data_IF_084208202582
#
_entry.id   IF_084208202582
#
_cell.length_a   1.000
_cell.length_b   1.000
_cell.length_c   1.000
_cell.angle_alpha   90.00
_cell.angle_beta   90.00
_cell.angle_gamma   90.00
#
_symmetry.space_group_name_H-M   'P 1'
#
loop_
_entity.id
_entity.type
_entity.pdbx_description
1 polymer ?
#
# COMPACT_ATOMS: atom_id res chain seq x y z
N UNK A 1 16.12 -23.06 -17.39
CA UNK A 1 14.19 -22.91 -16.98
C UNK A 1 14.31 -22.12 -15.79
N UNK A 2 14.24 -20.98 -15.19
CA UNK A 2 14.41 -20.54 -14.05
C UNK A 2 13.59 -19.38 -13.32
N UNK A 3 12.03 -18.89 -13.88
CA UNK A 3 11.53 -18.20 -14.37
C UNK A 3 9.79 -17.78 -13.83
N UNK A 4 9.72 -19.27 -13.20
CA UNK A 4 8.21 -19.33 -12.51
C UNK A 4 8.14 -19.47 -11.34
N UNK A 5 9.22 -19.26 -10.16
CA UNK A 5 9.45 -19.33 -8.80
C UNK A 5 9.03 -17.62 -8.61
N UNK A 6 9.95 -16.83 -9.08
CA UNK A 6 10.01 -15.35 -8.56
C UNK A 6 8.79 -15.18 -8.28
N UNK A 7 7.98 -14.95 -9.44
CA UNK A 7 6.64 -14.64 -9.59
C UNK A 7 5.42 -14.28 -8.27
N UNK A 8 5.08 -15.94 -7.92
CA UNK A 8 4.59 -16.28 -6.85
C UNK A 8 4.88 -16.26 -5.79
N UNK A 9 6.43 -15.63 -5.25
CA UNK A 9 6.85 -15.12 -4.25
C UNK A 9 6.33 -14.09 -3.97
N UNK A 10 7.12 -13.25 -5.13
CA UNK A 10 6.25 -11.39 -5.37
C UNK A 10 5.07 -11.16 -4.79
N UNK A 11 4.34 -12.11 -5.25
CA UNK A 11 2.81 -11.99 -5.01
C UNK A 11 2.12 -12.45 -3.90
N UNK A 12 2.56 -12.98 -3.22
CA UNK A 12 2.48 -13.62 -1.89
C UNK A 12 3.03 -12.55 -0.46
N UNK A 13 4.21 -12.06 -1.15
CA UNK A 13 5.06 -10.64 -0.45
C UNK A 13 3.83 -9.55 -0.40
N UNK A 14 3.73 -9.03 -1.84
CA UNK A 14 2.57 -8.10 -1.66
C UNK A 14 1.05 -8.17 -1.50
N UNK A 15 0.18 -9.40 -1.37
CA UNK A 15 -0.54 -9.87 -0.43
C UNK A 15 -0.25 -9.56 0.62
N UNK A 16 0.80 -9.95 1.43
CA UNK A 16 0.69 -9.81 3.29
C UNK A 16 1.26 -8.49 3.08
N UNK A 17 1.65 -7.45 2.21
CA UNK A 17 2.16 -6.18 2.92
C UNK A 17 0.72 -5.27 2.55
N UNK A 18 -0.08 -5.44 1.46
CA UNK A 18 -1.38 -4.81 1.17
C UNK A 18 -2.71 -5.12 2.61
N UNK A 19 -2.86 -6.64 3.30
CA UNK A 19 -3.29 -6.13 4.28
C UNK A 19 -2.41 -5.86 5.50
N UNK A 20 -1.45 -5.35 5.61
CA UNK A 20 -0.67 -4.59 6.46
C UNK A 20 -1.23 -3.11 6.42
N UNK A 21 -1.21 -2.61 4.89
CA UNK A 21 -1.61 -1.07 4.56
C UNK A 21 -2.80 -1.03 5.42
N UNK A 22 -4.06 -2.08 5.00
CA UNK A 22 -5.65 -1.87 5.47
C UNK A 22 -5.52 -1.71 7.18
N UNK A 23 -5.11 -2.86 7.70
CA UNK A 23 -4.78 -2.61 9.10
C UNK A 23 -4.39 -1.59 9.61
N UNK A 24 -3.11 -1.08 9.43
CA UNK A 24 -2.57 0.52 9.71
C UNK A 24 -3.71 1.57 9.65
N UNK A 25 -4.31 1.50 8.01
CA UNK A 25 -5.04 2.50 7.74
C UNK A 25 -6.45 2.31 8.82
N UNK A 26 -6.84 1.45 8.73
CA UNK A 26 -8.21 1.06 9.69
C UNK A 26 -7.79 1.42 11.37
N UNK A 27 -6.53 1.64 11.84
CA UNK A 27 -5.90 1.73 12.58
C UNK A 27 -6.12 3.60 13.04
N UNK A 28 -5.42 3.87 11.93
CA UNK A 28 -5.42 5.50 11.62
C UNK A 28 -6.44 6.10 11.51
N UNK A 29 -7.26 5.90 11.09
CA UNK A 29 -8.66 5.95 10.73
C UNK A 29 -9.62 5.82 12.02
N UNK A 30 -10.20 4.78 12.76
CA UNK A 30 -10.83 4.48 13.77
C UNK A 30 -10.15 5.16 15.08
N UNK A 31 -9.52 5.68 15.15
CA UNK A 31 -8.37 6.29 16.31
C UNK A 31 -8.77 7.55 16.58
N UNK A 32 -8.95 8.32 17.58
CA UNK A 32 -9.17 9.89 17.94
C UNK A 32 -8.41 10.84 17.49
N UNK A 33 -8.77 11.71 16.40
CA UNK A 33 -8.00 12.83 15.43
C UNK A 33 -6.52 12.96 16.77
N UNK A 34 -6.86 12.87 17.72
CA UNK A 34 -5.86 13.66 19.19
C UNK A 34 -4.41 12.40 18.74
N UNK A 35 -4.41 11.07 18.67
CA UNK A 35 -3.33 10.27 18.77
C UNK A 35 -2.95 9.64 17.04
N UNK A 36 -3.78 10.36 16.49
CA UNK A 36 -3.05 10.15 14.99
C UNK A 36 -1.24 10.41 14.99
N UNK A 37 -0.96 9.36 15.63
CA UNK A 37 0.62 9.18 15.87
C UNK A 37 1.18 9.37 14.75
N UNK A 38 2.53 10.25 14.69
CA UNK A 38 3.62 10.05 13.47
C UNK A 38 3.84 8.90 13.69
N UNK A 39 3.74 7.98 14.35
CA UNK A 39 4.21 6.45 14.11
C UNK A 39 3.11 5.30 13.02
N UNK A 40 1.93 5.74 13.11
CA UNK A 40 1.26 5.04 12.16
C UNK A 40 1.88 5.48 10.84
N UNK A 41 1.34 6.65 10.47
CA UNK A 41 2.08 7.20 9.11
C UNK A 41 3.42 6.70 8.39
N UNK A 42 4.21 6.91 9.94
CA UNK A 42 5.67 6.27 9.34
C UNK A 42 5.61 4.38 9.16
N UNK A 43 4.76 3.81 9.74
CA UNK A 43 4.43 2.72 9.02
C UNK A 43 4.23 1.92 7.88
N UNK A 44 3.21 2.62 7.78
CA UNK A 44 2.21 2.46 6.62
C UNK A 44 3.25 3.21 5.04
N UNK A 45 4.36 4.12 5.66
CA UNK A 45 4.98 4.71 4.22
C UNK A 45 6.18 3.38 4.25
N UNK A 46 6.69 3.31 5.34
CA UNK A 46 7.67 1.89 5.94
C UNK A 46 7.11 0.70 4.39
N UNK A 47 5.62 0.19 4.86
CA UNK A 47 4.85 -0.80 4.56
C UNK A 47 4.79 -0.68 2.80
N UNK A 48 4.58 0.80 2.28
CA UNK A 48 4.45 1.08 1.31
C UNK A 48 5.73 1.11 0.29
N UNK A 49 6.92 1.98 1.28
CA UNK A 49 8.09 1.58 0.26
C UNK A 49 8.79 -0.12 -0.13
N UNK A 50 7.68 -1.09 0.99
CA UNK A 50 8.00 -2.51 0.72
C UNK A 50 7.75 -3.28 -0.55
N UNK A 51 6.73 -2.09 -0.48
CA UNK A 51 5.29 -2.93 -1.43
C UNK A 51 5.85 -2.29 -2.89
N UNK A 52 6.64 -1.09 -2.99
CA UNK A 52 7.55 -0.55 -4.53
C UNK A 52 8.56 -1.11 -4.60
N UNK A 53 9.14 -1.23 -3.75
CA UNK A 53 10.66 -2.22 -3.68
C UNK A 53 10.42 -3.71 -4.90
N UNK A 54 8.70 -4.35 -4.01
CA UNK A 54 8.62 -6.14 -4.45
C UNK A 54 8.15 -5.89 -5.82
N UNK A 55 7.00 -5.11 -5.48
CA UNK A 55 6.72 -4.59 -7.47
C UNK A 55 7.68 -4.10 -8.64
N UNK A 56 9.07 -2.96 -7.70
CA UNK A 56 10.13 -2.98 -8.63
C UNK A 56 10.87 -3.98 -9.20
N UNK A 57 11.45 -5.12 -8.48
CA UNK A 57 11.96 -6.48 -8.76
C UNK A 57 11.21 -7.44 -9.55
N UNK A 58 10.06 -6.95 -9.03
CA UNK A 58 8.93 -8.06 -10.27
C UNK A 58 8.59 -7.75 -11.26
N UNK A 59 9.02 -6.67 -11.57
CA UNK A 59 8.69 -5.60 -12.93
C UNK A 59 6.71 -5.51 -12.89
N UNK A 60 6.59 -4.99 -11.93
CA UNK A 60 4.89 -4.90 -11.78
C UNK A 60 5.25 -3.27 -11.69
N UNK A 61 4.67 -2.63 -13.13
CA UNK A 61 4.98 -1.10 -13.08
C UNK A 61 3.44 -0.05 -12.55
N UNK A 62 2.23 -1.23 -12.71
CA UNK A 62 1.20 -0.34 -12.80
C UNK A 62 0.91 -0.81 -10.98
N UNK A 63 1.68 -1.58 -10.18
CA UNK A 63 1.71 -1.32 -8.94
C UNK A 63 3.13 -0.39 -7.81
N UNK A 64 3.87 -0.35 -9.10
CA UNK A 64 4.79 0.97 -8.49
C UNK A 64 3.85 2.16 -8.72
N UNK A 65 3.29 2.83 -9.48
CA UNK A 65 2.33 3.62 -10.12
C UNK A 65 1.13 3.81 -9.21
N UNK A 66 0.70 2.74 -8.16
CA UNK A 66 -0.35 2.50 -7.11
C UNK A 66 0.38 2.74 -5.94
N UNK A 67 1.34 2.58 -5.60
CA UNK A 67 2.26 2.47 -4.39
C UNK A 67 2.21 4.36 -4.66
N UNK A 68 2.98 4.83 -5.48
CA UNK A 68 3.35 5.94 -5.78
C UNK A 68 1.80 7.09 -5.31
N UNK A 69 1.05 6.52 -5.90
CA UNK A 69 0.12 7.63 -5.76
C UNK A 69 -0.77 7.59 -4.13
N UNK A 70 -0.52 6.16 -3.81
CA UNK A 70 -1.32 5.85 -1.90
C UNK A 70 -0.20 6.52 -1.43
N UNK A 71 1.57 6.89 -1.58
CA UNK A 71 2.14 7.57 -0.65
C UNK A 71 1.56 8.88 -1.29
N UNK A 72 1.24 9.75 -1.84
CA UNK A 72 1.24 10.94 -2.10
C UNK A 72 0.21 11.35 -1.86
N UNK A 73 -1.18 10.76 -1.63
CA UNK A 73 -1.87 10.83 -0.58
C UNK A 73 -1.92 10.79 0.60
N UNK A 74 -1.31 9.78 0.64
CA UNK A 74 -0.33 9.58 2.33
C UNK A 74 -0.05 10.57 3.22
N UNK A 75 0.78 11.40 2.18
CA UNK A 75 1.71 12.24 2.59
C UNK A 75 0.63 13.99 2.60
N UNK A 76 -0.20 14.27 1.62
CA UNK A 76 -1.21 14.94 1.52
C UNK A 76 -2.30 14.42 2.96
N UNK A 77 -2.49 13.66 3.43
CA UNK A 77 -3.63 13.67 4.40
C UNK A 77 -2.91 13.63 5.47
N UNK A 78 -1.28 13.43 5.94
CA UNK A 78 -0.73 14.08 7.07
C UNK A 78 -0.20 15.41 7.08
N UNK A 79 -0.35 16.12 5.89
CA UNK A 79 -0.51 17.45 5.54
C UNK A 79 -1.91 18.37 6.07
N UNK A 80 -2.84 17.46 5.15
CA UNK A 80 -3.81 18.43 5.44
C UNK A 80 -4.10 18.12 6.77
N UNK A 81 -4.95 19.35 7.58
CA UNK A 81 -6.19 19.30 9.07
C UNK A 81 -7.06 19.00 8.49
N UNK A 82 -7.69 18.48 7.00
CA UNK A 82 -9.46 18.23 6.76
C UNK A 82 -9.21 16.56 6.98
N UNK A 83 -10.73 16.33 7.07
CA UNK A 83 -10.72 14.65 7.51
C UNK A 83 -10.60 13.90 6.28
N UNK A 84 -10.85 14.44 4.97
CA UNK A 84 -11.01 14.43 3.42
C UNK A 84 -9.93 12.62 3.57
N UNK A 85 -10.96 11.17 3.82
CA UNK A 85 -9.95 9.94 3.59
C UNK A 85 -10.49 9.25 2.47
N UNK A 86 -10.92 9.83 1.61
CA UNK A 86 -11.77 9.25 0.49
C UNK A 86 -10.83 9.18 -0.72
N UNK A 87 -9.80 9.67 -0.67
CA UNK A 87 -8.93 9.82 -1.73
C UNK A 87 -7.84 9.15 -1.61
N UNK A 88 -7.23 8.69 -0.05
CA UNK A 88 -6.56 7.63 0.41
C UNK A 88 -7.22 6.33 -0.06
N UNK A 89 -7.96 6.38 0.86
CA UNK A 89 -9.11 4.84 0.42
C UNK A 89 -9.30 4.22 -0.65
N UNK A 90 -9.71 5.00 -1.51
CA UNK A 90 -9.66 4.61 -2.85
C UNK A 90 -8.26 4.08 -3.47
N UNK A 91 -7.04 5.02 -3.16
CA UNK A 91 -5.72 4.45 -3.57
C UNK A 91 -5.35 3.53 -3.07
N UNK A 92 -6.03 3.02 -1.68
CA UNK A 92 -5.68 2.20 -1.10
C UNK A 92 -6.38 1.07 -2.00
N UNK A 93 -7.78 0.86 -2.21
CA UNK A 93 -8.78 0.22 -3.04
C UNK A 93 -7.69 -0.24 -4.65
N UNK A 94 -7.47 0.47 -4.79
CA UNK A 94 -6.66 0.55 -6.18
C UNK A 94 -5.34 -0.63 -5.96
N UNK A 95 -4.62 -0.01 -5.58
CA UNK A 95 -3.41 -0.78 -5.15
C UNK A 95 -3.84 -2.50 -4.56
N UNK A 96 -4.47 -2.81 -3.91
CA UNK A 96 -5.20 -3.94 -3.59
C UNK A 96 -5.97 -4.89 -4.80
N UNK A 97 -6.58 -4.40 -5.46
CA UNK A 97 -7.17 -4.58 -6.80
C UNK A 97 -6.35 -5.07 -7.65
N UNK A 98 -5.25 -4.27 -7.81
CA UNK A 98 -3.66 -4.66 -8.91
C UNK A 98 -3.00 -5.82 -8.36
N UNK A 99 -3.09 -5.97 -6.77
CA UNK A 99 -2.27 -6.92 -5.93
C UNK A 99 -2.59 -8.12 -6.14
N UNK A 100 -4.87 -8.37 -6.23
CA UNK A 100 -5.32 -8.99 -6.12
C UNK A 100 -5.08 -10.07 -7.78
N UNK A 101 -5.29 -8.76 -9.04
CA UNK A 101 -5.07 -9.26 -10.41
C UNK A 101 -4.20 -9.49 -11.01
N UNK A 102 -2.91 -9.26 -9.81
CA UNK A 102 -0.99 -10.35 -10.17
C UNK A 102 -1.31 -11.69 -9.14
N UNK A 103 -2.23 -11.55 -8.05
CA UNK A 103 -2.43 -12.49 -7.63
C UNK A 103 -3.17 -13.94 -7.99
N UNK A 104 -4.32 -13.64 -9.13
CA UNK A 104 -5.03 -14.62 -9.73
C UNK A 104 -4.65 -15.24 -11.11
N UNK A 105 -3.19 -14.19 -11.54
CA UNK A 105 -2.62 -14.63 -12.46
C UNK A 105 -1.06 -15.83 -12.38
N UNK A 106 -1.03 -15.77 -11.51
CA UNK A 106 -0.22 -17.03 -10.93
C UNK A 106 -0.38 -18.04 -10.84
#
# INVERSE_FOLDING_TARGET
>A
MHSKNLRSSCVSSLTWQAGKIEKNLHSLFNKPKQTRSDVEATLLQATLNKVKRTAQQAGHEDLIEAACRFQKQLDHKLDSQFDDSEPLHQAHKQLQELIRRHSRIS
#
